data_IF_393090954978
#
_entry.id   IF_393090954978
#
_cell.length_a   1.000
_cell.length_b   1.000
_cell.length_c   1.000
_cell.angle_alpha   90.00
_cell.angle_beta   90.00
_cell.angle_gamma   90.00
#
_symmetry.space_group_name_H-M   'P 1'
#
loop_
_entity.id
_entity.type
_entity.pdbx_description
1 polymer ?
#
# COMPACT_ATOMS: atom_id res chain seq x y z
N UNK A 1 1.58 -9.52 -71.98
CA UNK A 1 0.47 -9.50 -71.30
C UNK A 1 0.88 -10.20 -69.50
N UNK A 2 1.90 -10.23 -69.21
CA UNK A 2 2.56 -10.65 -67.89
C UNK A 2 2.99 -9.55 -67.06
N UNK A 3 2.97 -8.46 -67.21
CA UNK A 3 3.35 -7.58 -66.24
C UNK A 3 2.03 -7.31 -66.10
N UNK A 4 1.13 -7.39 -66.37
CA UNK A 4 -0.41 -6.71 -65.40
C UNK A 4 -1.04 -8.04 -64.48
N UNK A 5 -0.60 -9.40 -64.79
CA UNK A 5 -1.19 -10.05 -63.74
C UNK A 5 -0.36 -10.39 -62.36
N UNK A 6 1.71 -9.76 -62.61
CA UNK A 6 2.13 -9.38 -61.77
C UNK A 6 1.61 -8.30 -60.43
N UNK A 7 1.24 -6.98 -60.74
CA UNK A 7 0.98 -6.11 -60.38
C UNK A 7 -0.27 -6.48 -59.54
N UNK A 8 -0.99 -6.73 -59.87
CA UNK A 8 -2.90 -7.36 -59.50
C UNK A 8 -2.18 -8.85 -58.03
N UNK A 9 -1.74 -9.42 -58.27
CA UNK A 9 -0.97 -10.05 -57.52
C UNK A 9 -0.02 -8.87 -56.13
N UNK A 10 0.77 -8.39 -56.70
CA UNK A 10 1.31 -7.72 -55.75
C UNK A 10 0.03 -6.76 -54.72
N UNK A 11 -0.93 -6.40 -55.00
CA UNK A 11 -1.66 -5.44 -54.50
C UNK A 11 -2.58 -5.92 -53.83
N UNK A 12 -2.99 -7.36 -53.94
CA UNK A 12 -3.52 -8.34 -52.88
C UNK A 12 -2.82 -8.76 -51.85
N UNK A 13 -1.64 -9.16 -52.13
CA UNK A 13 -0.45 -9.56 -50.94
C UNK A 13 -0.20 -8.29 -49.71
N UNK A 14 -0.46 -7.38 -50.49
CA UNK A 14 -0.47 -5.93 -49.37
C UNK A 14 -1.66 -6.13 -48.74
N UNK A 15 -2.51 -5.65 -48.98
CA UNK A 15 -3.95 -5.99 -48.28
C UNK A 15 -4.10 -6.76 -47.51
N UNK A 16 -3.71 -8.05 -47.87
CA UNK A 16 -3.37 -9.29 -46.55
C UNK A 16 -2.80 -9.13 -45.59
N UNK A 17 -1.31 -8.43 -46.01
CA UNK A 17 -0.48 -8.25 -44.75
C UNK A 17 -0.73 -6.92 -43.80
N UNK A 18 -1.67 -6.08 -44.42
CA UNK A 18 -2.03 -5.06 -43.52
C UNK A 18 -2.89 -5.51 -43.05
N UNK A 19 -3.97 -6.28 -42.99
CA UNK A 19 -5.25 -7.20 -42.24
C UNK A 19 -4.43 -7.76 -41.40
N UNK A 20 -3.93 -8.70 -41.23
CA UNK A 20 -2.90 -9.35 -40.66
C UNK A 20 -2.01 -8.40 -39.28
N UNK A 21 -1.48 -7.40 -39.63
CA UNK A 21 -0.92 -6.47 -38.79
C UNK A 21 -1.67 -5.97 -38.31
N UNK A 22 -2.79 -5.65 -38.55
CA UNK A 22 -4.30 -5.21 -37.58
C UNK A 22 -4.55 -5.51 -36.35
N UNK A 23 -4.80 -6.98 -37.16
CA UNK A 23 -5.50 -8.30 -35.84
C UNK A 23 -4.26 -8.57 -34.94
N UNK A 24 -2.56 -8.44 -35.43
CA UNK A 24 -1.85 -9.02 -34.48
C UNK A 24 -1.42 -7.51 -33.54
N UNK A 25 -1.37 -6.75 -34.27
CA UNK A 25 -1.54 -5.29 -32.96
C UNK A 25 -2.74 -5.13 -31.94
N UNK A 26 -3.89 -5.51 -32.39
CA UNK A 26 -4.88 -5.41 -31.60
C UNK A 26 -5.05 -6.26 -30.00
N UNK A 27 -4.56 -7.50 -31.50
CA UNK A 27 -4.63 -8.59 -29.94
C UNK A 27 -3.47 -8.64 -29.08
N UNK A 28 -2.18 -8.10 -29.85
CA UNK A 28 -0.92 -7.96 -28.36
C UNK A 28 -1.21 -6.48 -27.44
N UNK A 29 -2.20 -5.23 -28.13
CA UNK A 29 -2.60 -4.21 -27.55
C UNK A 29 -3.54 -5.39 -26.02
N UNK A 30 -4.39 -6.06 -26.32
CA UNK A 30 -5.42 -6.51 -25.37
C UNK A 30 -4.69 -7.29 -24.24
N UNK A 31 -3.73 -7.99 -25.34
CA UNK A 31 -2.69 -8.86 -23.97
C UNK A 31 -1.99 -8.11 -23.41
N UNK A 32 -1.55 -7.07 -23.70
CA UNK A 32 -0.55 -6.38 -22.62
C UNK A 32 -2.08 -5.25 -21.69
N UNK A 33 -2.76 -5.07 -22.13
CA UNK A 33 -3.63 -4.16 -20.78
C UNK A 33 -4.08 -5.38 -19.67
N UNK A 34 -4.37 -6.36 -20.44
CA UNK A 34 -4.72 -7.96 -19.26
C UNK A 34 -3.41 -8.01 -18.61
N UNK A 35 -2.54 -8.47 -18.88
CA UNK A 35 -1.07 -8.59 -18.01
C UNK A 35 -1.07 -6.84 -16.95
N UNK A 36 -1.04 -5.71 -17.68
CA UNK A 36 -0.76 -4.34 -16.74
C UNK A 36 -2.00 -4.41 -15.83
N UNK A 37 -3.28 -5.11 -16.21
CA UNK A 37 -4.29 -4.78 -15.26
C UNK A 37 -3.57 -5.61 -13.69
N UNK A 38 -3.79 -6.93 -14.03
CA UNK A 38 -3.19 -8.02 -13.15
C UNK A 38 -1.83 -7.75 -12.59
N UNK A 39 -0.85 -7.06 -13.26
CA UNK A 39 0.27 -7.14 -12.44
C UNK A 39 -0.07 -5.65 -11.10
N UNK A 40 -1.17 -4.12 -12.19
CA UNK A 40 -1.85 -3.44 -10.91
C UNK A 40 -2.50 -4.05 -9.71
N UNK A 41 -3.22 -4.98 -10.05
CA UNK A 41 -4.19 -5.89 -9.29
C UNK A 41 -3.13 -6.81 -8.41
N UNK A 42 -2.13 -7.32 -8.55
CA UNK A 42 -1.01 -7.71 -7.55
C UNK A 42 -0.42 -7.07 -6.53
N UNK A 43 -0.12 -5.96 -7.30
CA UNK A 43 0.90 -4.79 -6.65
C UNK A 43 -0.38 -4.14 -5.50
N UNK A 44 -1.49 -3.40 -5.76
CA UNK A 44 -2.51 -2.66 -5.32
C UNK A 44 -3.05 -3.91 -3.75
N UNK A 45 -2.85 -5.24 -3.98
CA UNK A 45 -3.62 -6.49 -3.16
C UNK A 45 -1.90 -6.79 -2.81
N UNK A 46 -0.44 -6.86 -2.95
CA UNK A 46 0.83 -6.89 -2.76
C UNK A 46 0.62 -5.82 -1.79
N UNK A 47 0.55 -4.77 -1.63
CA UNK A 47 0.63 -3.37 -0.66
C UNK A 47 -0.46 -3.65 0.66
N UNK A 48 -1.78 -4.15 0.41
CA UNK A 48 -3.06 -4.52 1.32
C UNK A 48 -2.22 -5.76 2.01
N UNK A 49 -1.87 -6.56 1.48
CA UNK A 49 -0.81 -8.25 2.34
C UNK A 49 -0.06 -8.08 2.60
N UNK A 50 1.03 -7.11 2.14
CA UNK A 50 2.37 -7.09 3.02
C UNK A 50 2.26 -6.11 4.72
N UNK A 51 0.88 -5.35 4.74
CA UNK A 51 0.20 -5.32 5.66
C UNK A 51 0.05 -5.83 7.28
N UNK A 52 0.52 -7.46 6.88
CA UNK A 52 0.01 -8.30 8.55
C UNK A 52 0.69 -8.02 9.39
N UNK A 53 1.27 -7.03 9.68
CA UNK A 53 2.57 -6.64 10.89
C UNK A 53 2.22 -5.41 11.34
N UNK A 54 1.12 -4.45 10.48
CA UNK A 54 -0.05 -3.75 11.44
C UNK A 54 -0.68 -4.59 12.14
N UNK A 55 -0.15 -5.00 13.35
CA UNK A 55 -0.37 -5.66 14.33
C UNK A 55 -2.14 -4.00 14.82
N UNK A 56 -2.99 -4.47 14.85
CA UNK A 56 -4.00 -3.39 15.30
C UNK A 56 -3.23 -2.69 16.46
N UNK A 57 -3.09 -1.40 16.23
CA UNK A 57 -2.37 -0.64 17.35
C UNK A 57 -3.73 -0.24 18.14
N UNK A 58 -4.17 -0.85 19.75
CA UNK A 58 -5.12 0.18 19.90
C UNK A 58 -4.87 1.63 19.86
N UNK A 59 -6.30 1.92 19.90
CA UNK A 59 -6.32 3.81 20.12
C UNK A 59 -5.42 4.36 20.95
N UNK A 60 -5.99 3.75 21.89
CA UNK A 60 -4.77 4.43 23.35
C UNK A 60 -3.29 4.26 23.32
N UNK A 61 -2.81 3.11 22.33
CA UNK A 61 -1.40 3.03 21.94
C UNK A 61 -0.76 4.01 20.78
N UNK A 62 -2.17 4.64 20.12
CA UNK A 62 -1.59 5.27 19.07
C UNK A 62 -1.39 6.63 19.53
N UNK A 63 -2.50 7.06 20.19
CA UNK A 63 -2.32 8.02 21.23
C UNK A 63 -1.10 8.18 22.16
N UNK A 64 -1.03 7.14 22.83
CA UNK A 64 -0.21 7.28 23.45
C UNK A 64 1.61 7.78 23.04
N UNK A 65 1.55 6.97 21.53
CA UNK A 65 2.91 7.38 20.65
C UNK A 65 3.30 8.56 20.14
N UNK A 66 1.94 9.73 20.32
CA UNK A 66 1.47 10.32 19.59
C UNK A 66 2.06 11.79 20.83
N UNK A 67 1.41 11.44 21.72
CA UNK A 67 1.37 12.16 22.66
C UNK A 67 3.32 12.40 23.57
N UNK A 68 3.76 11.00 23.60
CA UNK A 68 4.93 10.89 23.83
C UNK A 68 5.88 10.80 22.51
N UNK A 69 5.67 11.40 21.57
CA UNK A 69 6.31 11.57 19.73
C UNK A 69 7.74 11.67 19.97
N UNK A 70 8.10 12.67 21.12
CA UNK A 70 9.46 13.68 21.23
C UNK A 70 10.22 12.44 22.27
N UNK A 71 10.03 11.63 22.59
CA UNK A 71 10.82 10.39 23.70
C UNK A 71 11.39 9.46 22.75
N UNK A 72 12.39 8.37 23.03
CA UNK A 72 12.62 7.40 22.27
C UNK A 72 11.65 6.39 22.60
N UNK A 73 11.97 5.07 21.79
CA UNK A 73 10.96 4.08 22.20
C UNK A 73 11.88 3.48 23.06
N UNK A 74 12.49 3.62 23.43
CA UNK A 74 12.89 2.67 24.87
C UNK A 74 12.21 3.27 26.09
N UNK A 75 12.66 4.53 26.05
CA UNK A 75 12.22 5.81 27.29
C UNK A 75 10.76 5.51 27.26
N UNK A 76 9.62 5.39 26.01
CA UNK A 76 8.38 4.86 25.93
C UNK A 76 8.20 3.99 27.04
N UNK A 77 9.03 2.69 26.47
CA UNK A 77 8.30 1.51 26.87
C UNK A 77 8.97 1.27 28.65
N UNK A 78 10.26 2.21 29.28
CA UNK A 78 10.45 2.34 30.42
C UNK A 78 9.52 2.84 31.18
N UNK A 79 8.89 4.31 30.72
CA UNK A 79 7.61 4.54 31.03
C UNK A 79 6.49 3.64 31.66
N UNK A 80 6.07 3.13 30.52
CA UNK A 80 5.05 1.98 30.21
C UNK A 80 5.25 1.00 31.68
N UNK A 81 6.46 0.68 31.95
CA UNK A 81 6.95 -0.42 32.77
C UNK A 81 6.68 0.26 34.09
N UNK A 82 7.14 1.36 34.19
CA UNK A 82 7.27 1.94 35.46
C UNK A 82 5.82 2.32 36.10
N UNK A 83 4.85 2.85 35.75
CA UNK A 83 2.93 2.91 35.51
C UNK A 83 2.92 1.30 35.77
N UNK A 84 2.84 0.04 34.88
CA UNK A 84 2.27 -1.08 35.43
C UNK A 84 2.92 -1.51 37.10
N UNK A 85 4.16 -1.28 37.07
CA UNK A 85 4.84 -1.65 38.31
C UNK A 85 4.09 -0.60 39.49
N UNK A 86 3.93 1.04 39.16
CA UNK A 86 2.91 1.86 39.75
C UNK A 86 1.27 1.56 40.28
N UNK A 87 0.81 1.22 39.67
CA UNK A 87 -0.34 0.84 39.51
C UNK A 87 -0.63 -0.32 39.23
N UNK A 88 -0.06 -1.69 39.51
CA UNK A 88 -0.18 -2.95 39.37
C UNK A 88 -1.55 -3.41 38.17
N UNK A 89 -1.23 -2.50 37.32
CA UNK A 89 -2.04 -2.87 36.04
C UNK A 89 -1.74 -3.19 34.27
N UNK A 90 -2.01 -3.38 33.67
CA UNK A 90 -1.85 -4.04 32.21
C UNK A 90 -1.49 -2.90 32.02
N UNK A 91 -0.90 -2.91 30.33
CA UNK A 91 -0.29 -2.33 29.52
C UNK A 91 -0.83 -1.11 28.77
N UNK A 92 -2.17 -1.31 28.65
CA UNK A 92 -2.95 -0.75 28.45
C UNK A 92 -3.34 0.75 29.04
N UNK A 93 -3.89 0.15 29.94
CA UNK A 93 -4.26 1.27 31.64
C UNK A 93 -3.00 1.56 31.74
N UNK A 94 -1.64 1.27 32.05
CA UNK A 94 -0.43 1.82 32.45
C UNK A 94 -0.67 3.19 31.12
N UNK A 95 -1.09 2.86 30.01
CA UNK A 95 -0.43 3.96 28.95
C UNK A 95 -1.89 4.96 29.06
N UNK A 96 -2.84 4.41 29.30
CA UNK A 96 -4.06 5.35 29.92
C UNK A 96 -3.53 6.29 30.89
N UNK A 97 -2.80 5.77 32.19
CA UNK A 97 -2.66 6.82 33.21
C UNK A 97 -1.27 7.68 32.95
N UNK A 98 -0.75 7.47 32.19
CA UNK A 98 0.61 8.08 31.31
C UNK A 98 -0.37 9.49 31.02
N UNK A 99 -1.37 9.13 30.07
CA UNK A 99 -1.82 9.76 28.70
C UNK A 99 -2.96 10.96 30.34
N UNK A 100 -3.71 10.32 31.10
CA UNK A 100 -4.39 11.46 32.46
C UNK A 100 -3.26 11.96 32.68
N UNK A 101 -1.84 11.54 33.44
CA UNK A 101 -0.93 12.36 34.03
C UNK A 101 -0.43 13.21 33.48
N UNK A 102 -0.38 13.49 31.57
CA UNK A 102 -0.08 14.26 31.13
C UNK A 102 -1.25 15.47 30.90
N UNK A 103 -2.05 15.25 30.98
CA UNK A 103 -3.18 16.13 30.24
C UNK A 103 -3.67 16.83 31.59
N UNK A 104 -3.44 16.12 33.01
CA UNK A 104 -3.64 16.95 34.29
C UNK A 104 -2.22 17.84 34.00
N UNK A 105 -1.16 17.57 33.70
CA UNK A 105 -0.22 18.59 34.24
C UNK A 105 -0.35 19.49 32.69
N UNK A 106 -1.06 19.24 31.18
CA UNK A 106 -1.00 20.37 31.01
C UNK A 106 -2.00 21.20 31.70
N UNK A 107 -3.01 20.88 32.42
CA UNK A 107 -4.12 21.66 33.10
C UNK A 107 -3.55 22.51 34.26
N UNK A 108 -2.82 21.73 34.68
CA UNK A 108 -2.00 22.76 36.03
C UNK A 108 -1.36 24.11 35.74
N UNK A 109 -0.93 24.01 34.27
CA UNK A 109 -0.23 25.35 33.73
C UNK A 109 -0.99 26.10 32.86
N UNK A 110 -1.85 25.97 33.07
CA UNK A 110 -2.92 26.95 32.24
C UNK A 110 -3.65 27.53 33.81
#
# INVERSE_FOLDING_TARGET
>A
MKAHSITILKMSLHEITALLRDNLTSTALAAAAVIFACLLALAVNGVRLRNPLRRSMSTTELRFRNVFAMMSEERRQAMIASYVRKYNCNREEAMRHALEQRDRDVRSWR
#
